data_IF_283339786205
#
_entry.id   IF_283339786205
#
_cell.length_a   1.000
_cell.length_b   1.000
_cell.length_c   1.000
_cell.angle_alpha   90.00
_cell.angle_beta   90.00
_cell.angle_gamma   90.00
#
_symmetry.space_group_name_H-M   'P 1'
#
loop_
_entity.id
_entity.type
_entity.pdbx_description
1 polymer ?
#
# COMPACT_ATOMS: atom_id res chain seq x y z
N UNK A 1 22.00 -31.43 -1.10
CA UNK A 1 21.91 -30.40 -1.61
C UNK A 1 22.42 -30.41 -3.17
N UNK A 2 21.61 -30.64 -4.19
CA UNK A 2 21.53 -30.60 -5.50
C UNK A 2 22.12 -29.30 -5.90
N UNK A 3 22.95 -29.14 -6.60
CA UNK A 3 23.70 -27.63 -7.34
C UNK A 3 22.68 -27.52 -7.89
N UNK A 4 21.58 -26.50 -7.87
CA UNK A 4 20.28 -25.55 -8.80
C UNK A 4 21.18 -25.11 -9.74
N UNK A 5 21.49 -25.59 -11.24
CA UNK A 5 21.91 -25.05 -12.40
C UNK A 5 20.93 -23.67 -12.62
N UNK A 6 21.69 -22.59 -11.90
CA UNK A 6 21.38 -21.25 -12.77
C UNK A 6 20.83 -21.22 -14.32
N UNK A 7 19.69 -21.28 -14.80
CA UNK A 7 19.32 -21.30 -15.94
C UNK A 7 20.07 -19.88 -17.07
N UNK A 8 20.75 -20.13 -17.96
CA UNK A 8 21.36 -18.88 -18.46
C UNK A 8 20.37 -18.15 -19.47
N UNK A 9 18.68 -18.42 -19.38
CA UNK A 9 17.87 -17.45 -19.65
C UNK A 9 17.64 -16.07 -19.49
N UNK A 10 17.09 -14.92 -20.26
CA UNK A 10 17.37 -13.56 -19.57
C UNK A 10 16.29 -13.21 -18.79
N UNK A 11 16.41 -12.41 -17.67
CA UNK A 11 15.66 -12.25 -16.93
C UNK A 11 14.28 -11.94 -17.39
N UNK A 12 14.01 -11.12 -18.61
CA UNK A 12 12.79 -10.61 -18.98
C UNK A 12 11.93 -12.10 -19.33
N UNK A 13 12.72 -13.19 -19.72
CA UNK A 13 11.83 -14.11 -20.34
C UNK A 13 11.75 -15.67 -19.10
N UNK A 14 12.78 -15.21 -18.18
CA UNK A 14 11.88 -15.60 -16.83
C UNK A 14 11.04 -15.52 -15.95
N UNK A 15 10.56 -13.81 -16.10
CA UNK A 15 9.99 -13.03 -15.77
C UNK A 15 8.38 -13.73 -16.15
N UNK A 16 8.37 -14.13 -17.39
CA UNK A 16 7.01 -14.18 -18.16
C UNK A 16 6.73 -15.33 -18.32
N UNK A 17 8.00 -16.42 -17.95
CA UNK A 17 7.74 -17.84 -17.37
C UNK A 17 6.69 -17.84 -16.35
N UNK A 18 7.90 -17.53 -15.55
CA UNK A 18 6.99 -17.48 -14.11
C UNK A 18 5.64 -16.47 -14.18
N UNK A 19 5.19 -15.45 -14.56
CA UNK A 19 4.05 -14.52 -14.55
C UNK A 19 2.68 -15.89 -15.02
N UNK A 20 3.04 -16.44 -16.34
CA UNK A 20 2.40 -17.73 -17.08
C UNK A 20 1.79 -18.72 -15.97
N UNK A 21 2.92 -19.34 -15.03
CA UNK A 21 2.98 -19.95 -14.24
C UNK A 21 1.86 -19.62 -12.67
N UNK A 22 2.20 -18.71 -12.64
CA UNK A 22 1.52 -17.97 -11.32
C UNK A 22 0.00 -17.37 -11.50
N UNK A 23 -0.35 -17.15 -12.86
CA UNK A 23 -1.43 -16.64 -13.39
C UNK A 23 -2.57 -17.85 -12.81
N UNK A 24 -2.24 -18.89 -12.73
CA UNK A 24 -2.80 -20.64 -12.38
C UNK A 24 -2.74 -21.05 -11.10
N UNK A 25 -2.45 -20.14 -10.46
CA UNK A 25 -2.16 -19.93 -8.83
C UNK A 25 -3.00 -18.87 -8.05
N UNK A 26 -3.86 -19.70 -6.78
CA UNK A 26 -4.01 -18.90 -5.45
C UNK A 26 -3.03 -18.79 -4.56
N UNK A 27 -2.55 -17.86 -3.99
CA UNK A 27 -1.74 -17.59 -3.08
C UNK A 27 -1.94 -16.68 -2.22
N UNK A 28 -1.67 -17.33 -0.77
CA UNK A 28 -1.48 -16.72 0.48
C UNK A 28 -1.05 -15.39 0.55
N UNK A 29 -0.51 -14.44 1.34
CA UNK A 29 0.38 -12.77 1.89
C UNK A 29 1.64 -14.02 2.15
N UNK A 30 1.56 -15.16 2.79
CA UNK A 30 3.11 -15.80 3.09
C UNK A 30 3.72 -16.47 1.95
N UNK A 31 2.98 -16.82 0.78
CA UNK A 31 3.28 -17.76 0.01
C UNK A 31 3.97 -16.56 -1.34
N UNK A 32 3.37 -15.17 -1.29
CA UNK A 32 3.86 -14.42 -1.91
C UNK A 32 5.27 -13.75 -1.23
N UNK A 33 5.37 -13.37 0.19
CA UNK A 33 6.33 -13.36 0.61
C UNK A 33 7.21 -14.27 0.98
N UNK A 34 7.30 -15.72 0.75
CA UNK A 34 8.15 -16.49 0.74
C UNK A 34 8.74 -16.45 -1.20
N UNK A 35 7.79 -16.28 -1.69
CA UNK A 35 8.86 -16.09 -3.09
C UNK A 35 9.91 -14.49 -3.51
N UNK A 36 9.12 -13.56 -2.49
CA UNK A 36 10.19 -12.60 -2.78
C UNK A 36 10.70 -12.07 -1.90
N UNK A 37 11.05 -13.26 -0.66
CA UNK A 37 12.41 -13.24 0.18
C UNK A 37 13.16 -14.46 -0.91
N UNK A 38 12.51 -15.24 -1.44
CA UNK A 38 13.68 -16.09 -2.71
C UNK A 38 14.50 -15.23 -3.72
N UNK A 39 13.40 -14.48 -4.49
CA UNK A 39 13.60 -13.47 -4.84
C UNK A 39 14.86 -12.57 -4.93
N UNK A 40 14.87 -11.93 -3.62
CA UNK A 40 15.60 -11.20 -3.16
C UNK A 40 17.04 -11.98 -3.10
N UNK A 41 17.18 -12.95 -2.59
CA UNK A 41 18.35 -13.93 -2.37
C UNK A 41 18.66 -14.42 -3.83
N UNK A 42 18.69 -14.28 -5.09
CA UNK A 42 19.11 -14.28 -5.95
C UNK A 42 20.20 -13.66 -6.30
N UNK A 43 21.67 -14.40 -7.06
CA UNK A 43 22.64 -13.23 -7.04
C UNK A 43 22.75 -12.55 -8.30
N UNK A 44 23.10 -11.22 -8.39
CA UNK A 44 23.56 -10.39 -9.38
C UNK A 44 22.18 -9.46 -9.73
N UNK A 45 21.25 -9.31 -8.52
CA UNK A 45 19.96 -7.91 -8.27
C UNK A 45 20.68 -6.78 -8.87
N UNK A 46 21.87 -6.36 -9.38
CA UNK A 46 22.55 -5.16 -10.17
C UNK A 46 21.76 -4.29 -11.42
N UNK A 47 20.43 -4.79 -11.65
CA UNK A 47 19.53 -4.10 -12.82
C UNK A 47 18.60 -3.28 -12.35
N UNK A 48 18.06 -2.55 -13.40
CA UNK A 48 17.25 -0.84 -12.86
C UNK A 48 15.96 -1.82 -12.59
N UNK A 49 15.53 -2.87 -12.39
CA UNK A 49 14.20 -3.14 -11.40
C UNK A 49 14.60 -4.35 -10.93
N UNK A 50 14.59 -4.29 -9.26
CA UNK A 50 14.84 -5.41 -8.52
C UNK A 50 13.81 -6.83 -8.85
N UNK A 51 14.67 -7.94 -9.05
CA UNK A 51 13.70 -8.72 -8.90
C UNK A 51 12.11 -9.27 -7.78
N UNK A 52 12.40 -8.60 -6.78
CA UNK A 52 11.75 -8.72 -5.87
C UNK A 52 10.71 -7.86 -6.33
N UNK A 53 10.63 -6.61 -6.34
CA UNK A 53 9.29 -5.48 -7.10
C UNK A 53 8.63 -6.56 -8.31
N UNK A 54 9.17 -7.50 -9.27
CA UNK A 54 9.09 -7.83 -10.38
C UNK A 54 8.21 -9.21 -9.38
N UNK A 55 8.30 -9.86 -8.47
CA UNK A 55 8.06 -10.53 -8.03
C UNK A 55 6.76 -10.70 -7.39
N UNK A 56 6.51 -9.48 -6.50
CA UNK A 56 4.93 -8.43 -6.13
C UNK A 56 4.61 -8.37 -6.58
N UNK A 57 4.63 -7.61 -7.92
CA UNK A 57 4.05 -7.57 -8.82
C UNK A 57 3.35 -8.24 -9.50
N UNK A 58 3.78 -9.49 -9.97
CA UNK A 58 3.44 -10.91 -10.55
C UNK A 58 2.72 -11.28 -9.96
N UNK A 59 2.86 -11.51 -8.55
CA UNK A 59 2.20 -11.96 -7.33
C UNK A 59 0.47 -11.82 -7.03
N UNK A 60 0.59 -10.06 -7.14
CA UNK A 60 0.00 -9.46 -6.08
C UNK A 60 -1.44 -9.53 -6.75
N UNK A 61 -2.00 -9.93 -8.22
CA UNK A 61 -3.38 -10.46 -8.74
C UNK A 61 -3.84 -11.45 -8.25
N UNK A 62 -3.09 -12.56 -7.74
CA UNK A 62 -3.53 -13.82 -7.15
C UNK A 62 -3.16 -14.26 -5.53
N UNK A 63 -3.08 -12.68 -5.00
CA UNK A 63 -3.08 -13.08 -3.81
C UNK A 63 -4.30 -12.62 -3.25
N UNK A 64 -4.84 -13.47 -2.54
CA UNK A 64 -6.14 -13.68 -2.07
C UNK A 64 -6.29 -12.91 -0.83
N UNK A 65 -5.56 -12.78 0.18
CA UNK A 65 -5.37 -11.95 1.79
C UNK A 65 -4.73 -10.53 1.29
N UNK A 66 -4.94 -9.61 0.06
CA UNK A 66 -4.23 -8.38 -0.13
C UNK A 66 -3.97 -7.56 1.08
N UNK A 67 -5.09 -7.26 1.93
CA UNK A 67 -4.88 -6.53 3.08
C UNK A 67 -3.71 -6.77 4.00
N UNK A 68 -3.40 -8.09 4.19
CA UNK A 68 -2.15 -8.77 4.70
C UNK A 68 -0.89 -8.57 3.63
N UNK A 69 -1.01 -8.85 2.73
CA UNK A 69 0.30 -8.46 1.39
C UNK A 69 0.21 -6.58 2.03
N UNK A 70 -0.37 -6.03 1.60
CA UNK A 70 0.16 -4.32 1.73
C UNK A 70 0.20 -3.74 3.14
N UNK A 71 0.64 -4.83 4.04
CA UNK A 71 0.85 -4.51 5.35
C UNK A 71 2.52 -3.86 5.47
N UNK A 72 2.57 -3.68 6.71
CA UNK A 72 3.67 -3.57 7.35
C UNK A 72 5.26 -4.98 7.42
N UNK A 73 4.28 -5.93 7.21
CA UNK A 73 4.98 -7.46 7.08
C UNK A 73 5.56 -8.13 6.37
N UNK A 74 5.20 -7.64 4.81
CA UNK A 74 4.75 -7.34 3.71
C UNK A 74 5.81 -6.12 2.98
N UNK A 75 4.94 -5.55 2.38
CA UNK A 75 4.97 -4.46 1.17
C UNK A 75 5.97 -3.11 1.77
N UNK A 76 5.62 -2.95 3.15
CA UNK A 76 6.34 -2.01 3.89
C UNK A 76 7.93 -2.36 4.67
N UNK A 77 7.85 -3.74 4.50
CA UNK A 77 9.01 -4.15 5.53
C UNK A 77 10.05 -4.13 4.83
N UNK A 78 11.53 -3.12 5.89
CA UNK A 78 12.54 -2.66 5.08
C UNK A 78 13.44 -3.59 5.10
N UNK A 79 13.54 -5.00 5.71
CA UNK A 79 14.11 -5.71 4.88
C UNK A 79 13.58 -6.63 4.00
N UNK A 80 12.65 -6.24 3.11
CA UNK A 80 12.52 -7.17 1.40
C UNK A 80 12.63 -5.55 0.87
N UNK A 81 12.03 -4.51 1.61
CA UNK A 81 11.90 -3.24 0.21
C UNK A 81 12.22 -2.14 0.74
N UNK A 82 13.05 -1.58 -0.30
CA UNK A 82 14.08 0.01 0.09
C UNK A 82 12.57 0.96 -0.12
N UNK A 83 12.45 2.23 0.61
CA UNK A 83 11.99 3.47 -0.28
C UNK A 83 11.65 3.98 -1.57
N UNK A 84 12.70 3.61 -2.06
CA UNK A 84 12.84 2.89 -3.60
C UNK A 84 11.82 2.00 -4.21
N UNK A 85 12.02 0.74 -4.01
CA UNK A 85 11.48 -0.04 -3.85
C UNK A 85 9.72 0.14 -3.69
N UNK A 86 9.34 0.52 -2.60
CA UNK A 86 8.23 0.93 -2.06
C UNK A 86 7.61 1.85 -3.23
N UNK A 87 8.46 3.31 -3.75
CA UNK A 87 7.53 4.12 -4.82
C UNK A 87 7.41 3.15 -5.63
N UNK A 88 8.27 2.22 -6.38
CA UNK A 88 7.96 1.31 -8.11
C UNK A 88 6.64 0.47 -7.58
N UNK A 89 6.26 -0.19 -6.30
CA UNK A 89 5.21 -0.86 -6.19
C UNK A 89 4.25 -0.05 -6.16
N UNK A 90 4.48 1.54 -5.60
CA UNK A 90 2.83 2.30 -5.66
C UNK A 90 2.68 2.85 -7.10
N UNK A 91 3.99 3.24 -7.93
CA UNK A 91 3.63 3.62 -9.17
C UNK A 91 2.75 2.58 -9.84
N UNK A 92 3.43 1.22 -9.85
CA UNK A 92 3.02 0.11 -10.98
C UNK A 92 1.20 -0.43 -10.10
N UNK A 93 0.84 -0.56 -8.85
CA UNK A 93 0.23 -1.45 -8.40
C UNK A 93 -1.03 -0.26 -8.01
N UNK A 94 -0.63 0.78 -7.76
CA UNK A 94 -1.51 1.90 -7.66
C UNK A 94 -1.66 2.24 -5.60
N UNK A 95 -2.04 2.91 -5.68
CA UNK A 95 -1.98 3.56 -3.82
C UNK A 95 -2.75 2.68 -3.06
N UNK A 96 -4.16 2.52 -3.55
CA UNK A 96 -5.15 1.42 -2.51
C UNK A 96 -4.99 0.39 -2.58
N UNK A 97 -4.26 -0.29 -3.65
CA UNK A 97 -3.39 -1.63 -3.32
C UNK A 97 -2.06 -1.64 -2.55
N UNK A 98 -1.00 -0.73 -2.43
CA UNK A 98 -0.22 -0.61 -1.51
C UNK A 98 -0.75 -0.27 -0.14
N UNK A 99 -2.11 0.14 0.55
CA UNK A 99 -2.02 1.01 1.39
C UNK A 99 -2.38 0.08 2.53
N UNK A 100 -1.56 0.52 3.90
CA UNK A 100 -1.83 -0.21 4.92
C UNK A 100 -3.16 0.52 5.87
N UNK A 101 -4.14 0.25 5.35
CA UNK A 101 -5.24 0.27 6.31
C UNK A 101 -5.25 0.48 7.50
N UNK A 102 -4.35 -0.66 8.32
CA UNK A 102 -4.33 -0.45 9.35
C UNK A 102 -3.45 0.10 10.65
N UNK A 103 -2.64 0.47 9.86
CA UNK A 103 -1.69 1.46 9.87
C UNK A 103 -1.31 2.95 9.20
N UNK A 104 -2.51 3.34 9.20
CA UNK A 104 -2.25 4.59 8.14
C UNK A 104 -1.50 6.01 8.81
N UNK A 105 -1.28 5.59 10.41
CA UNK A 105 -1.14 6.83 11.72
C UNK A 105 0.51 6.28 11.20
N UNK A 106 1.66 5.91 11.08
CA UNK A 106 2.40 5.07 11.09
C UNK A 106 3.57 5.52 10.17
N UNK A 107 4.67 6.16 10.62
CA UNK A 107 5.45 6.76 9.41
C UNK A 107 6.46 5.35 8.87
N UNK A 108 6.92 4.38 9.46
CA UNK A 108 7.26 2.95 8.79
C UNK A 108 6.04 3.10 7.85
N UNK A 109 5.40 2.72 7.21
CA UNK A 109 4.20 1.58 6.57
C UNK A 109 3.78 3.09 5.33
N UNK A 110 3.02 2.67 4.62
CA UNK A 110 2.74 3.52 3.24
C UNK A 110 3.55 4.38 2.56
N UNK A 111 4.78 4.37 2.42
CA UNK A 111 6.17 4.39 1.81
C UNK A 111 5.29 5.17 0.29
N UNK A 112 6.57 5.40 -0.24
CA UNK A 112 7.40 6.85 0.47
C UNK A 112 7.00 7.33 1.88
N UNK A 113 5.90 8.24 1.44
CA UNK A 113 5.55 9.00 2.32
C UNK A 113 5.07 9.27 3.74
N UNK A 114 5.29 7.42 4.11
CA UNK A 114 4.28 7.58 5.72
C UNK A 114 3.21 7.64 5.86
N UNK A 115 2.71 8.08 6.63
CA UNK A 115 1.36 8.83 7.36
C UNK A 115 1.10 10.02 6.17
N UNK A 116 2.04 10.62 5.34
CA UNK A 116 1.68 11.97 4.97
C UNK A 116 1.03 11.79 3.23
N UNK A 117 0.17 12.12 3.47
CA UNK A 117 -1.16 11.30 1.89
C UNK A 117 -1.09 13.02 1.20
N UNK A 118 -0.68 12.87 -0.18
CA UNK A 118 -0.66 13.69 -0.82
C UNK A 118 -1.68 12.78 -2.30
N UNK A 119 -2.46 13.19 -2.70
CA UNK A 119 -3.70 12.53 -3.44
C UNK A 119 -4.34 13.55 -4.16
N UNK A 120 -4.27 13.12 -5.83
CA UNK A 120 -4.49 13.47 -7.24
C UNK A 120 -6.69 12.97 -7.20
N UNK A 121 -7.14 13.79 -6.65
CA UNK A 121 -9.02 13.84 -6.46
C UNK A 121 -9.34 13.49 -8.06
N UNK A 122 -8.24 13.55 -9.30
CA UNK A 122 -8.59 13.06 -10.22
C UNK A 122 -8.35 11.77 -10.97
N UNK A 123 -7.44 11.52 -10.26
CA UNK A 123 -7.42 9.96 -9.91
C UNK A 123 -8.06 9.05 -9.01
N UNK A 124 -8.82 8.23 -9.84
CA UNK A 124 -10.31 7.41 -9.19
C UNK A 124 -9.58 6.78 -7.98
N UNK A 125 -8.60 5.94 -7.95
CA UNK A 125 -8.00 5.37 -7.01
C UNK A 125 -7.71 6.19 -5.36
N UNK A 126 -6.89 7.23 -5.90
CA UNK A 126 -6.94 8.33 -5.06
C UNK A 126 -7.31 8.87 -4.21
N UNK A 127 -8.74 9.02 -5.02
CA UNK A 127 -10.24 9.78 -4.30
C UNK A 127 -10.39 8.88 -3.42
N UNK A 128 -10.60 7.34 -3.79
CA UNK A 128 -10.80 6.33 -2.88
C UNK A 128 -10.13 6.34 -1.76
N UNK A 129 -9.16 6.54 -1.78
CA UNK A 129 -8.00 6.81 -0.26
C UNK A 129 -8.62 7.69 0.59
N UNK A 130 -8.56 9.11 -0.46
CA UNK A 130 -9.01 10.44 0.49
C UNK A 130 -10.75 10.34 1.15
N UNK A 131 -11.39 9.24 0.66
CA UNK A 131 -13.19 9.16 1.07
C UNK A 131 -12.82 7.94 2.06
N UNK A 132 -11.52 7.02 2.30
CA UNK A 132 -11.17 6.49 3.02
C UNK A 132 -10.81 6.68 4.47
N UNK A 133 -9.82 7.77 4.04
CA UNK A 133 -9.27 8.65 5.43
C UNK A 133 -10.20 9.46 5.80
N UNK A 134 -11.17 10.17 5.50
CA UNK A 134 -11.81 11.08 5.42
C UNK A 134 -13.30 9.93 6.56
N UNK A 135 -13.15 8.93 6.27
CA UNK A 135 -14.15 8.07 6.57
C UNK A 135 -14.04 7.62 8.11
N UNK A 136 -12.64 7.14 8.15
CA UNK A 136 -12.16 6.33 9.33
C UNK A 136 -11.90 7.61 10.54
N UNK A 137 -11.44 8.83 10.39
CA UNK A 137 -11.63 10.30 10.74
C UNK A 137 -12.91 10.53 11.24
N UNK A 138 -13.74 10.20 10.44
CA UNK A 138 -15.43 10.46 11.22
C UNK A 138 -15.76 10.37 12.45
N UNK A 139 -15.06 8.28 12.13
CA UNK A 139 -15.41 7.14 13.33
C UNK A 139 -14.36 7.36 14.39
N UNK A 140 -13.45 7.62 14.39
CA UNK A 140 -12.12 8.09 15.39
C UNK A 140 -11.99 9.24 15.99
N UNK A 141 -11.48 10.09 15.36
CA UNK A 141 -11.85 11.59 15.34
C UNK A 141 -11.32 12.30 14.19
N UNK A 142 -12.13 13.57 13.57
CA UNK A 142 -11.48 14.41 13.02
C UNK A 142 -10.01 15.53 12.92
N UNK A 143 -9.76 15.58 14.43
CA UNK A 143 -8.12 15.58 14.56
C UNK A 143 -7.59 14.92 14.19
N UNK A 144 -7.19 13.86 13.72
CA UNK A 144 -6.54 13.17 13.60
C UNK A 144 -5.72 12.89 12.17
N UNK A 145 -6.85 13.84 11.58
CA UNK A 145 -6.54 14.33 9.93
C UNK A 145 -5.91 16.12 10.13
N UNK A 146 -4.47 15.92 10.19
CA UNK A 146 -3.60 17.31 10.71
C UNK A 146 -3.12 17.43 9.20
N UNK A 147 -2.63 18.79 8.90
CA UNK A 147 -1.54 19.18 8.22
C UNK A 147 -2.73 19.41 6.57
N UNK A 148 -4.59 19.39 7.06
CA UNK A 148 -4.82 19.32 6.01
C UNK A 148 -5.20 20.25 4.86
N UNK A 149 -5.01 20.17 3.55
CA UNK A 149 -5.53 20.74 2.79
C UNK A 149 -5.97 20.05 1.45
N UNK A 150 -7.23 21.29 0.96
CA UNK A 150 -8.29 20.73 -0.37
C UNK A 150 -7.49 21.61 -1.62
N UNK A 151 -6.88 21.59 -2.20
CA UNK A 151 -6.51 22.31 -3.60
C UNK A 151 -5.57 23.27 -3.17
N UNK A 152 -5.71 24.37 -3.52
CA UNK A 152 -5.00 25.85 -2.69
C UNK A 152 -5.44 26.04 -1.31
N UNK A 153 -6.75 25.81 -0.87
CA UNK A 153 -7.53 26.12 0.37
C UNK A 153 -7.21 25.66 1.43
N UNK A 154 -6.89 26.56 2.68
CA UNK A 154 -7.04 25.71 3.89
C UNK A 154 -8.01 24.48 4.62
N UNK A 155 -7.62 23.37 4.64
CA UNK A 155 -9.05 22.32 5.33
C UNK A 155 -10.02 22.74 6.08
N UNK A 156 -11.41 22.67 5.47
CA UNK A 156 -12.48 22.74 6.60
C UNK A 156 -12.86 21.62 7.04
N UNK A 157 -13.12 21.27 8.43
CA UNK A 157 -13.57 20.33 9.05
C UNK A 157 -15.10 19.94 8.39
N UNK A 158 -15.75 20.91 7.56
CA UNK A 158 -17.17 20.12 7.07
C UNK A 158 -16.70 19.43 6.21
N UNK A 159 -15.90 19.42 5.48
CA UNK A 159 -15.16 18.46 4.39
C UNK A 159 -15.53 17.10 4.67
N UNK A 160 -15.05 16.51 6.04
CA UNK A 160 -15.31 15.45 6.63
C UNK A 160 -16.52 15.01 6.74
N UNK A 161 -17.68 16.06 7.31
CA UNK A 161 -18.71 15.47 7.42
C UNK A 161 -19.53 15.12 6.03
N UNK A 162 -18.90 16.12 4.87
CA UNK A 162 -19.83 15.65 3.42
C UNK A 162 -19.60 14.43 2.60
N UNK A 163 -18.76 14.36 3.37
CA UNK A 163 -16.80 13.03 1.98
C UNK A 163 -17.35 13.74 0.69
N UNK A 164 -17.64 15.09 0.10
CA UNK A 164 -17.89 15.74 -0.84
C UNK A 164 -16.50 16.26 -1.68
N UNK A 165 -15.92 15.37 -2.20
CA UNK A 165 -14.25 15.64 -2.18
C UNK A 165 -14.50 16.31 -4.28
N UNK A 166 -14.10 17.28 -4.35
CA UNK A 166 -14.55 17.97 -5.66
C UNK A 166 -13.49 17.15 -6.80
N UNK A 167 -14.34 16.68 -8.12
CA UNK A 167 -13.26 16.03 -9.04
C UNK A 167 -12.11 17.20 -9.48
N UNK A 168 -10.99 16.64 -9.43
CA UNK A 168 -9.92 17.05 -10.12
C UNK A 168 -9.36 18.29 -9.20
N UNK A 169 -9.10 17.91 -8.10
CA UNK A 169 -8.59 18.60 -6.93
C UNK A 169 -7.09 17.57 -6.29
N UNK A 170 -6.66 18.61 -5.40
CA UNK A 170 -5.67 17.39 -4.70
C UNK A 170 -5.62 17.44 -3.05
N UNK A 171 -5.73 16.49 -2.81
CA UNK A 171 -5.91 16.46 -0.85
C UNK A 171 -4.82 15.82 -0.84
N UNK A 172 -4.37 16.77 0.28
CA UNK A 172 -3.20 16.62 1.18
C UNK A 172 -3.38 16.44 2.57
N UNK A 173 -3.21 15.95 3.25
CA UNK A 173 -3.37 15.40 5.02
C UNK A 173 -2.18 14.42 5.74
N UNK A 174 -2.04 14.87 6.74
CA UNK A 174 -1.09 13.67 7.77
C UNK A 174 -1.87 13.03 8.69
N UNK A 175 -1.97 11.79 8.48
CA UNK A 175 -2.71 11.00 9.82
C UNK A 175 -2.24 10.86 10.92
N UNK A 176 -2.30 11.47 11.81
CA UNK A 176 -1.48 11.54 13.37
C UNK A 176 -2.67 11.07 14.24
N UNK A 177 -2.54 9.57 15.34
CA UNK A 177 -3.25 9.59 16.39
C UNK A 177 -2.40 10.32 17.75
N UNK A 178 -2.50 11.50 18.10
CA UNK A 178 -1.83 12.18 19.21
C UNK A 178 -2.03 11.88 20.27
N UNK A 179 -3.20 10.69 20.61
CA UNK A 179 -3.56 9.92 22.01
C UNK A 179 -4.03 8.52 21.85
N UNK A 180 -2.97 7.91 21.83
CA UNK A 180 -3.23 6.34 21.74
C UNK A 180 -4.52 5.75 23.13
N UNK A 181 -4.35 6.72 24.26
CA UNK A 181 -5.46 6.59 24.83
C UNK A 181 -6.45 6.57 24.69
N UNK A 182 -7.07 7.14 23.83
CA UNK A 182 -7.81 8.20 23.69
C UNK A 182 -9.16 6.85 22.43
N UNK A 183 -8.62 5.99 21.55
CA UNK A 183 -9.07 5.44 20.75
C UNK A 183 -7.70 3.81 20.94
N UNK A 184 -8.19 2.50 21.20
CA UNK A 184 -7.58 1.19 21.21
C UNK A 184 -6.53 1.56 19.94
N UNK A 185 -5.98 0.50 19.34
CA UNK A 185 -5.14 -0.09 18.59
C UNK A 185 -6.61 -1.25 17.37
N UNK A 186 -7.32 -1.90 18.75
CA UNK A 186 -8.30 -2.63 17.85
C UNK A 186 -9.72 -1.94 17.39
N UNK A 187 -9.79 -1.04 18.42
CA UNK A 187 -11.01 -0.10 17.88
C UNK A 187 -10.81 0.98 16.46
N UNK A 188 -9.82 1.16 15.81
CA UNK A 188 -8.90 1.61 14.84
C UNK A 188 -8.91 0.51 13.61
N UNK A 189 -8.46 -0.25 13.64
CA UNK A 189 -8.38 -1.52 13.08
C UNK A 189 -9.69 -1.46 12.77
N UNK A 190 -10.87 -1.91 13.73
CA UNK A 190 -12.41 -2.08 13.12
C UNK A 190 -12.89 -1.33 12.88
N UNK A 191 -12.48 0.14 13.51
CA UNK A 191 -13.33 1.50 12.34
C UNK A 191 -12.27 1.33 10.83
N UNK A 192 -11.04 1.21 10.45
CA UNK A 192 -10.70 0.66 9.11
C UNK A 192 -11.17 0.15 8.36
N UNK A 193 -11.50 -1.53 9.17
CA UNK A 193 -12.10 -2.52 8.29
C UNK A 193 -13.92 -2.00 7.71
N UNK A 194 -14.50 -1.69 8.78
CA UNK A 194 -15.62 -0.94 8.58
C UNK A 194 -15.92 0.04 7.28
N UNK A 195 -14.82 0.90 7.15
CA UNK A 195 -14.66 1.86 6.27
C UNK A 195 -14.18 1.13 4.87
N UNK A 196 -13.83 0.49 4.46
CA UNK A 196 -12.68 -0.48 3.67
C UNK A 196 -14.42 -1.47 2.85
N UNK A 197 -14.96 -2.01 4.33
CA UNK A 197 -16.60 -2.42 3.73
C UNK A 197 -17.38 -2.03 2.93
N UNK A 198 -17.14 -0.81 3.02
CA UNK A 198 -18.50 0.29 2.81
C UNK A 198 -17.88 1.15 1.52
N UNK A 199 -16.81 0.87 0.99
CA UNK A 199 -15.87 1.71 0.02
C UNK A 199 -16.82 0.81 -1.29
N UNK A 200 -17.11 1.69 -2.35
CA UNK A 200 -17.82 0.94 -3.79
C UNK A 200 -17.27 0.30 -4.42
#
# INVERSE_FOLDING_TARGET
GGAVRLSGAPWLESILAFRTVVDRLSLSADDVRALVEAASALPGQQGAKPARVEMLVACFGRCFERPKLASAAVMHNPNLFSKEDAGQLLTRLGRANVLDAENIDREDTNLPNGNLFNLDLAVHEERQVALFLAGVAKKESPEFLTECALGKGVWKADIIATEDFPPNDTFSCKYVVSDPELVSEAARKEAAQKTLDHMP
#
